data_IF_320285121359
#
_entry.id   IF_320285121359
#
_cell.length_a   1.000
_cell.length_b   1.000
_cell.length_c   1.000
_cell.angle_alpha   90.00
_cell.angle_beta   90.00
_cell.angle_gamma   90.00
#
_symmetry.space_group_name_H-M   'P 1'
#
loop_
_entity.id
_entity.type
_entity.pdbx_description
1 polymer ?
#
# COMPACT_ATOMS: atom_id res chain seq x y z
N UNK A 1 -9.54 -13.55 -3.94
CA UNK A 1 -8.82 -12.68 -3.90
C UNK A 1 -8.97 -11.36 -4.83
N UNK A 2 -8.99 -11.30 -6.54
CA UNK A 2 -9.98 -10.47 -6.55
C UNK A 2 -10.21 -11.55 -8.01
N UNK A 3 -11.67 -11.72 -8.43
CA UNK A 3 -12.26 -12.42 -9.49
C UNK A 3 -13.13 -11.56 -10.26
N UNK A 4 -12.38 -11.24 -11.86
CA UNK A 4 -13.18 -10.72 -12.62
C UNK A 4 -13.71 -11.65 -14.17
N UNK A 5 -15.06 -11.48 -14.01
CA UNK A 5 -15.60 -11.99 -15.64
C UNK A 5 -16.31 -10.87 -16.58
N UNK A 6 -15.54 -11.82 -17.76
CA UNK A 6 -16.36 -11.07 -18.57
C UNK A 6 -17.66 -10.94 -19.02
N UNK A 7 -18.27 -10.43 -19.04
CA UNK A 7 -19.43 -10.04 -19.38
C UNK A 7 -20.24 -8.48 -20.52
N UNK A 8 -20.36 -9.48 -21.72
CA UNK A 8 -20.79 -8.57 -23.10
C UNK A 8 -19.96 -8.23 -23.82
N UNK A 9 -19.76 -6.78 -24.19
CA UNK A 9 -19.00 -6.11 -25.21
C UNK A 9 -17.81 -5.64 -24.11
N UNK A 10 -17.87 -4.73 -23.59
CA UNK A 10 -16.99 -3.55 -23.55
C UNK A 10 -17.55 -4.11 -21.52
N UNK A 11 -17.90 -4.88 -20.46
CA UNK A 11 -18.39 -5.04 -19.37
C UNK A 11 -17.69 -6.35 -19.01
N UNK A 12 -16.95 -5.79 -17.33
CA UNK A 12 -16.95 -7.05 -16.72
C UNK A 12 -17.70 -6.85 -15.25
N UNK A 13 -17.70 -8.17 -14.82
CA UNK A 13 -18.07 -8.59 -13.26
C UNK A 13 -17.43 -8.84 -12.46
N UNK A 14 -17.48 -7.92 -10.86
CA UNK A 14 -16.37 -8.52 -10.50
C UNK A 14 -16.91 -9.70 -8.87
N UNK A 15 -16.66 -11.16 -9.23
CA UNK A 15 -17.33 -11.57 -8.45
C UNK A 15 -16.33 -12.32 -7.08
N UNK A 16 -15.77 -11.32 -6.94
CA UNK A 16 -14.96 -11.49 -5.49
C UNK A 16 -14.04 -10.33 -5.48
N UNK A 17 -13.97 -10.15 -4.30
CA UNK A 17 -12.93 -9.22 -3.60
C UNK A 17 -12.10 -9.70 -2.08
N UNK A 18 -10.67 -8.91 -1.94
CA UNK A 18 -10.09 -9.63 -0.87
C UNK A 18 -10.80 -8.93 0.56
N UNK A 19 -10.51 -9.83 1.62
CA UNK A 19 -11.42 -9.59 2.72
C UNK A 19 -10.94 -8.24 2.91
N UNK A 20 -11.84 -6.83 3.54
CA UNK A 20 -11.66 -6.01 4.18
C UNK A 20 -12.11 -5.09 2.46
N UNK A 21 -12.18 -5.34 1.35
CA UNK A 21 -12.36 -4.63 0.28
C UNK A 21 -13.49 -4.21 -0.18
N UNK A 22 -13.94 -3.21 -0.81
CA UNK A 22 -15.44 -3.57 -1.26
C UNK A 22 -15.48 -3.66 -2.87
N UNK A 23 -16.67 -3.84 -3.47
CA UNK A 23 -16.40 -3.99 -4.87
C UNK A 23 -16.35 -2.58 -5.69
N UNK A 24 -16.58 -1.42 -4.88
CA UNK A 24 -16.28 -0.42 -5.53
C UNK A 24 -14.84 0.11 -5.28
N UNK A 25 -14.30 -0.36 -4.28
CA UNK A 25 -12.85 -0.08 -3.92
C UNK A 25 -11.97 -0.74 -5.22
N UNK A 26 -11.81 -1.71 -5.51
CA UNK A 26 -11.66 -2.67 -6.46
C UNK A 26 -11.80 -2.52 -8.03
N UNK A 27 -12.85 -1.60 -8.38
CA UNK A 27 -13.86 -1.55 -9.48
C UNK A 27 -12.95 0.15 -9.93
N UNK A 28 -12.89 0.67 -9.23
CA UNK A 28 -11.71 1.78 -9.37
C UNK A 28 -10.41 1.38 -9.61
N UNK A 29 -9.82 1.01 -8.62
CA UNK A 29 -8.46 0.04 -8.49
C UNK A 29 -8.21 -0.45 -10.21
N UNK A 30 -9.00 -0.99 -10.66
CA UNK A 30 -9.17 -1.82 -12.05
C UNK A 30 -8.97 -0.83 -13.17
N UNK A 31 -9.83 0.67 -12.92
CA UNK A 31 -9.71 1.26 -13.99
C UNK A 31 -8.54 2.13 -13.92
N UNK A 32 -7.91 2.66 -12.57
CA UNK A 32 -6.63 2.81 -12.08
C UNK A 32 -5.69 1.91 -13.57
N UNK A 33 -5.50 0.90 -13.27
CA UNK A 33 -4.43 -0.18 -14.21
C UNK A 33 -4.49 0.04 -15.41
N UNK A 34 -5.92 0.23 -16.19
CA UNK A 34 -6.47 0.12 -17.33
C UNK A 34 -6.00 1.44 -17.88
N UNK A 35 -6.11 2.78 -17.05
CA UNK A 35 -5.43 3.87 -17.74
C UNK A 35 -3.83 4.42 -17.92
N UNK A 36 -3.23 3.39 -16.17
CA UNK A 36 -1.88 3.20 -16.55
C UNK A 36 -1.60 2.70 -17.68
N UNK A 37 -1.94 1.09 -18.00
CA UNK A 37 -1.72 0.86 -19.30
C UNK A 37 -1.50 1.50 -20.93
N UNK A 38 -2.74 2.12 -20.78
CA UNK A 38 -2.91 3.24 -22.30
C UNK A 38 -2.20 4.23 -22.06
N UNK A 39 -1.54 4.63 -21.06
CA UNK A 39 -0.35 6.07 -21.24
C UNK A 39 1.07 5.22 -21.25
N UNK A 40 1.12 4.00 -20.78
CA UNK A 40 2.84 3.84 -20.20
C UNK A 40 3.04 3.00 -21.67
N UNK A 41 2.03 2.36 -22.88
CA UNK A 41 2.56 1.11 -23.85
C UNK A 41 2.70 -0.15 -23.16
N UNK A 42 2.78 -0.58 -24.03
CA UNK A 42 2.91 -2.47 -23.87
C UNK A 42 4.53 -2.65 -23.05
N UNK A 43 4.55 -1.83 -21.98
CA UNK A 43 5.52 -2.62 -21.29
C UNK A 43 5.18 -3.87 -20.48
N UNK A 44 6.30 -4.69 -19.84
CA UNK A 44 5.93 -5.53 -19.56
C UNK A 44 5.62 -5.58 -17.47
N UNK A 45 4.47 -4.66 -17.71
CA UNK A 45 3.77 -4.10 -16.30
C UNK A 45 3.71 -5.40 -15.69
N UNK A 46 4.20 -5.83 -14.22
CA UNK A 46 3.68 -6.54 -13.00
C UNK A 46 2.42 -5.91 -12.98
N UNK A 47 1.66 -6.48 -13.70
CA UNK A 47 0.07 -5.82 -12.88
C UNK A 47 -0.13 -6.23 -11.99
N UNK A 48 0.11 -7.57 -11.40
CA UNK A 48 0.38 -7.82 -9.95
C UNK A 48 0.52 -7.49 -8.77
N UNK A 49 2.20 -6.70 -8.98
CA UNK A 49 2.75 -6.00 -8.35
C UNK A 49 2.23 -4.60 -8.21
N UNK A 50 1.59 -4.22 -8.96
CA UNK A 50 0.94 -2.67 -9.27
C UNK A 50 -0.38 -3.05 -7.90
N UNK A 51 -0.82 -3.90 -8.65
CA UNK A 51 -2.48 -4.11 -7.59
C UNK A 51 -1.95 -4.07 -5.94
N UNK A 52 -1.25 -5.36 -5.93
CA UNK A 52 -0.53 -5.19 -4.69
C UNK A 52 -0.21 -3.59 -3.74
N UNK A 53 0.79 -2.75 -4.54
CA UNK A 53 1.02 -2.31 -3.96
C UNK A 53 0.07 -0.73 -3.69
N UNK A 54 -1.13 -0.92 -4.90
CA UNK A 54 -2.12 -0.10 -4.62
C UNK A 54 -2.94 -0.67 -3.63
N UNK A 55 -3.27 -1.62 -3.46
CA UNK A 55 -4.25 -2.27 -2.60
C UNK A 55 -3.11 -1.63 -0.89
N UNK A 56 -2.38 -1.90 -0.42
CA UNK A 56 -1.29 -1.65 0.44
C UNK A 56 -1.48 -1.10 0.74
N UNK A 57 -0.96 0.36 -0.29
CA UNK A 57 -1.43 1.70 0.19
C UNK A 57 -3.29 2.08 0.34
N UNK A 58 -3.88 1.91 -0.32
CA UNK A 58 -5.79 2.09 0.39
C UNK A 58 -5.70 1.57 1.78
N UNK A 59 -5.29 0.53 1.95
CA UNK A 59 -5.60 0.03 3.46
C UNK A 59 -4.52 0.17 4.97
N UNK A 60 -3.40 0.97 4.00
CA UNK A 60 -2.37 1.50 4.92
C UNK A 60 -2.88 2.72 6.22
N UNK A 61 -2.66 2.52 7.56
CA UNK A 61 -3.22 3.81 8.61
C UNK A 61 -2.77 4.76 8.04
N UNK A 62 -3.31 5.88 7.66
CA UNK A 62 -3.56 7.26 7.43
C UNK A 62 -2.79 8.22 8.05
N UNK A 63 -2.75 9.18 8.00
CA UNK A 63 -2.41 10.81 8.45
C UNK A 63 -3.43 11.19 9.21
N UNK A 64 -3.58 11.33 10.38
CA UNK A 64 -4.55 11.65 11.42
C UNK A 64 -5.43 10.74 11.56
N UNK A 65 -4.96 9.34 11.25
CA UNK A 65 -5.65 8.28 11.97
C UNK A 65 -5.36 7.93 13.49
N UNK A 66 -6.35 8.15 14.49
CA UNK A 66 -5.87 7.42 16.11
C UNK A 66 -5.73 6.16 15.95
N UNK A 67 -4.90 5.83 17.04
CA UNK A 67 -4.77 4.27 17.42
C UNK A 67 -4.36 4.19 18.46
N UNK A 68 -5.08 3.50 18.95
CA UNK A 68 -5.11 3.04 20.62
C UNK A 68 -3.53 2.75 20.82
N UNK A 69 -3.41 2.25 22.13
CA UNK A 69 -1.86 1.68 22.17
C UNK A 69 -1.63 0.72 22.00
N UNK A 70 -3.11 -0.86 22.12
CA UNK A 70 -3.00 -1.92 21.29
C UNK A 70 -2.59 -2.03 20.19
N UNK A 71 -3.34 -0.76 19.41
CA UNK A 71 -3.31 -0.92 18.04
C UNK A 71 -2.28 -0.42 17.77
N UNK A 72 -1.36 0.32 18.06
CA UNK A 72 0.38 1.03 18.00
C UNK A 72 1.40 -0.31 17.91
N UNK A 73 0.76 -1.15 19.19
CA UNK A 73 1.99 -2.38 19.82
C UNK A 73 1.81 -3.11 18.33
N UNK A 74 0.50 -3.43 17.79
CA UNK A 74 0.62 -4.77 16.75
C UNK A 74 0.91 -4.23 16.00
N UNK A 75 0.59 -2.55 15.69
CA UNK A 75 1.53 -2.33 13.89
C UNK A 75 2.93 -2.59 13.96
N UNK A 76 3.71 -1.98 14.86
CA UNK A 76 4.87 -2.13 15.43
C UNK A 76 5.66 -3.99 15.71
N UNK A 77 4.87 -5.17 16.18
CA UNK A 77 4.79 -6.11 16.37
C UNK A 77 4.92 -6.68 14.57
N UNK A 78 3.85 -6.32 13.66
CA UNK A 78 3.93 -6.88 12.65
C UNK A 78 5.15 -6.16 11.40
N UNK A 79 5.23 -4.85 11.48
CA UNK A 79 6.39 -4.46 11.01
C UNK A 79 7.59 -5.36 11.69
N UNK A 80 7.98 -5.49 12.55
CA UNK A 80 9.39 -5.86 12.66
C UNK A 80 9.24 -7.48 12.18
N UNK A 81 8.45 -8.43 11.84
CA UNK A 81 7.98 -9.45 11.92
C UNK A 81 8.37 -9.71 10.01
N UNK A 82 8.34 -8.42 9.00
CA UNK A 82 8.43 -8.56 7.86
C UNK A 82 10.23 -8.82 7.47
N UNK A 83 9.98 -9.18 5.66
CA UNK A 83 11.45 -9.20 5.40
C UNK A 83 12.13 -8.33 5.07
N UNK A 84 11.87 -7.31 5.14
CA UNK A 84 12.27 -5.94 4.81
C UNK A 84 11.03 -5.07 5.17
N UNK A 85 11.49 -4.57 6.46
CA UNK A 85 10.45 -3.46 7.07
C UNK A 85 10.90 -1.94 7.23
N UNK A 86 12.29 -1.40 6.38
CA UNK A 86 12.56 -0.17 6.58
C UNK A 86 12.48 0.56 5.23
N UNK A 87 11.35 -0.11 3.82
CA UNK A 87 10.88 0.46 2.72
C UNK A 87 9.96 0.02 2.75
N UNK A 88 8.45 0.77 1.71
CA UNK A 88 7.50 0.99 1.64
C UNK A 88 7.86 0.33 0.05
N UNK A 89 7.02 -0.42 0.12
CA UNK A 89 6.47 -1.03 -1.59
C UNK A 89 6.52 0.32 -3.08
N UNK A 90 6.97 1.55 -2.50
CA UNK A 90 6.95 2.51 -3.37
C UNK A 90 8.09 3.26 -3.29
N UNK A 91 9.29 2.68 -1.99
CA UNK A 91 10.67 3.32 -1.49
C UNK A 91 11.32 3.82 -0.83
N UNK A 92 10.07 4.55 -0.04
CA UNK A 92 9.88 5.28 0.75
C UNK A 92 10.54 4.77 2.25
N UNK A 93 11.49 5.33 3.39
CA UNK A 93 11.58 4.82 4.33
C UNK A 93 10.53 4.93 5.11
N UNK A 94 10.49 3.76 6.05
CA UNK A 94 9.51 3.37 7.05
C UNK A 94 10.00 3.91 8.57
N UNK A 95 10.76 3.91 8.70
CA UNK A 95 11.71 3.36 9.96
C UNK A 95 13.07 4.71 9.89
N UNK A 96 13.03 5.94 10.41
CA UNK A 96 14.06 6.28 10.75
C UNK A 96 14.74 6.91 12.47
N UNK A 97 15.71 6.06 12.78
CA UNK A 97 16.55 6.65 14.13
C UNK A 97 16.75 7.70 13.91
N UNK A 98 17.03 8.27 15.39
CA UNK A 98 17.80 9.45 15.52
C UNK A 98 18.34 9.00 16.60
N UNK A 99 19.68 8.98 16.95
CA UNK A 99 20.65 8.47 17.84
C UNK A 99 20.55 9.70 19.03
N UNK A 100 20.46 9.70 20.33
CA UNK A 100 20.72 10.90 20.62
C UNK A 100 22.05 11.49 20.97
N UNK A 101 23.41 11.61 20.07
CA UNK A 101 23.91 12.12 19.70
C UNK A 101 23.95 13.00 18.68
N UNK A 102 23.24 12.64 17.82
CA UNK A 102 22.96 13.41 16.31
C UNK A 102 21.59 14.30 17.35
N UNK A 103 20.87 13.95 18.31
CA UNK A 103 19.34 14.85 19.07
C UNK A 103 20.64 15.93 19.85
N UNK A 104 21.39 15.69 20.27
CA UNK A 104 22.75 17.16 21.17
C UNK A 104 23.01 17.63 20.18
N UNK A 105 23.86 17.35 19.08
CA UNK A 105 24.12 17.94 17.74
C UNK A 105 23.02 18.94 17.35
N UNK A 106 21.84 18.49 17.09
CA UNK A 106 21.31 18.95 16.58
C UNK A 106 20.38 20.15 17.61
N UNK A 107 20.33 19.90 18.73
CA UNK A 107 20.15 21.13 19.99
C UNK A 107 21.54 22.02 20.44
N UNK A 108 22.54 21.84 19.61
CA UNK A 108 23.77 22.59 19.60
C UNK A 108 24.71 22.04 20.71
N UNK A 109 24.18 21.19 21.70
CA UNK A 109 24.78 20.49 22.64
C UNK A 109 26.29 19.36 21.95
N UNK A 110 27.35 19.46 22.49
CA UNK A 110 28.26 18.28 21.94
C UNK A 110 27.69 16.91 23.04
#
# INVERSE_FOLDING_TARGET
GIIIEHFGKNTFLIRAVPVGFTGEEIAELVWEIIHAEKEQGSRTWDAKEAIIKMLACKKAVKAKQRLSLEEQQLLLDRLARLKQPFTCPHGRPIITSLSMKELWKRFGRS
#
